data_IF_219857686788
#
_entry.id   IF_219857686788
#
_cell.length_a   1.000
_cell.length_b   1.000
_cell.length_c   1.000
_cell.angle_alpha   90.00
_cell.angle_beta   90.00
_cell.angle_gamma   90.00
#
_symmetry.space_group_name_H-M   'P 1'
#
loop_
_entity.id
_entity.type
_entity.pdbx_description
1 polymer ?
#
# COMPACT_ATOMS: atom_id res chain seq x y z
N UNK A 1 27.08 21.86 -17.74
CA UNK A 1 27.53 20.50 -17.32
C UNK A 1 26.34 19.61 -16.40
N UNK A 2 26.48 18.42 -16.55
CA UNK A 2 25.03 18.03 -16.56
C UNK A 2 24.89 16.97 -15.41
N UNK A 3 24.40 16.72 -14.47
CA UNK A 3 24.25 16.26 -13.55
C UNK A 3 24.11 14.77 -13.42
N UNK A 4 24.43 13.55 -13.49
CA UNK A 4 24.58 12.52 -13.28
C UNK A 4 23.82 11.91 -11.86
N UNK A 5 22.62 11.69 -12.25
CA UNK A 5 21.86 11.01 -11.05
C UNK A 5 21.94 9.87 -11.36
N UNK A 6 22.86 9.52 -10.81
CA UNK A 6 23.40 7.76 -9.63
C UNK A 6 22.17 7.04 -9.37
N UNK A 7 21.97 5.82 -9.70
CA UNK A 7 21.61 4.90 -8.75
C UNK A 7 20.77 4.70 -7.94
N UNK A 8 19.47 4.62 -8.38
CA UNK A 8 18.52 3.68 -7.30
C UNK A 8 18.08 2.58 -7.79
N UNK A 9 19.27 1.45 -7.74
CA UNK A 9 18.53 0.29 -6.97
C UNK A 9 17.74 -0.83 -7.77
N UNK A 10 18.20 -1.75 -8.20
CA UNK A 10 17.55 -3.13 -8.33
C UNK A 10 16.45 -3.52 -7.02
N UNK A 11 15.41 -3.14 -7.09
CA UNK A 11 14.21 -3.40 -6.52
C UNK A 11 13.50 -4.33 -6.77
N UNK A 12 13.93 -5.48 -5.94
CA UNK A 12 13.01 -7.00 -6.06
C UNK A 12 11.43 -6.80 -5.71
N UNK A 13 11.15 -5.52 -6.31
CA UNK A 13 9.81 -5.41 -5.77
C UNK A 13 8.84 -6.22 -5.91
N UNK A 14 8.22 -6.68 -4.80
CA UNK A 14 7.46 -7.42 -4.91
C UNK A 14 5.94 -7.08 -5.45
N UNK A 15 6.12 -7.38 -6.84
CA UNK A 15 4.98 -7.21 -7.53
C UNK A 15 3.75 -6.34 -6.77
N UNK A 16 3.37 -5.32 -7.05
CA UNK A 16 2.15 -5.22 -5.99
C UNK A 16 0.68 -6.34 -5.86
N UNK A 17 0.47 -6.23 -7.42
CA UNK A 17 -0.43 -7.46 -7.48
C UNK A 17 -0.29 -8.41 -6.47
N UNK A 18 0.64 -8.97 -6.32
CA UNK A 18 1.29 -10.83 -5.55
C UNK A 18 0.20 -10.28 -3.91
N UNK A 19 -0.09 -8.56 -3.41
CA UNK A 19 -0.73 -8.15 -2.63
C UNK A 19 -2.32 -8.17 -2.32
N UNK A 20 -2.63 -8.91 -3.91
CA UNK A 20 -4.26 -8.73 -3.89
C UNK A 20 -4.71 -10.25 -2.96
N UNK A 21 -5.78 -9.54 -2.59
CA UNK A 21 -6.35 -10.63 -1.27
C UNK A 21 -5.73 -10.59 0.17
N UNK A 22 -4.71 -9.97 0.32
CA UNK A 22 -4.38 -9.28 1.75
C UNK A 22 -4.87 -8.23 2.78
N UNK A 23 -5.05 -8.51 3.64
CA UNK A 23 -5.63 -8.31 4.48
C UNK A 23 -5.02 -6.45 4.68
N UNK A 24 -5.87 -5.51 4.84
CA UNK A 24 -5.18 -4.39 5.32
C UNK A 24 -5.42 -4.03 6.83
N UNK A 25 -4.13 -3.72 7.67
CA UNK A 25 -4.35 -3.27 9.04
C UNK A 25 -3.71 -1.76 8.96
N UNK A 26 -4.94 -0.65 9.75
CA UNK A 26 -4.40 0.01 10.23
C UNK A 26 -4.10 0.27 11.74
N UNK A 27 -3.25 0.10 12.02
CA UNK A 27 -2.51 0.17 13.76
C UNK A 27 -3.15 -1.62 13.90
N UNK A 28 -4.32 -1.42 14.80
CA UNK A 28 -4.67 -2.72 15.60
C UNK A 28 -5.89 -2.91 14.29
N UNK A 29 -6.42 -2.14 13.95
CA UNK A 29 -7.97 -2.02 13.09
C UNK A 29 -8.13 -2.99 11.53
N UNK A 30 -8.80 -3.69 11.19
CA UNK A 30 -8.59 -3.83 10.20
C UNK A 30 -9.50 -3.46 9.42
N UNK A 31 -8.86 -2.35 8.26
CA UNK A 31 -9.46 -1.77 7.59
C UNK A 31 -10.46 -2.62 5.92
N UNK A 32 -9.39 -3.67 6.21
CA UNK A 32 -10.19 -4.72 5.00
C UNK A 32 -9.56 -5.47 4.12
N UNK A 33 -9.73 -5.92 2.93
CA UNK A 33 -8.81 -6.93 1.94
C UNK A 33 -8.95 -6.24 0.71
N UNK A 34 -7.56 -6.19 0.16
CA UNK A 34 -6.95 -5.89 -0.80
C UNK A 34 -7.66 -6.39 -2.05
N UNK A 35 -9.02 -5.96 -2.89
CA UNK A 35 -9.54 -6.16 -3.66
C UNK A 35 -9.05 -6.16 -5.38
N UNK A 36 -7.92 -4.74 -5.27
CA UNK A 36 -7.41 -4.72 -6.71
C UNK A 36 -6.14 -3.90 -6.23
N UNK A 37 -5.65 -3.38 -7.49
CA UNK A 37 -4.24 -2.71 -7.46
C UNK A 37 -3.82 -1.46 -8.44
N UNK A 38 -4.31 -0.48 -8.58
CA UNK A 38 -4.36 0.48 -9.53
C UNK A 38 -2.69 1.27 -9.19
N UNK A 39 -2.25 0.37 -10.42
CA UNK A 39 -0.32 0.70 -10.96
C UNK A 39 -0.95 1.74 -12.28
N UNK A 40 -0.89 2.82 -11.82
CA UNK A 40 -0.81 4.10 -12.67
C UNK A 40 0.67 4.21 -12.03
N UNK A 41 1.93 4.58 -13.19
CA UNK A 41 3.16 4.37 -13.28
C UNK A 41 3.75 5.11 -12.77
N UNK A 42 3.13 6.17 -11.82
CA UNK A 42 4.54 6.80 -11.02
C UNK A 42 3.86 6.78 -9.92
N UNK A 43 2.64 6.40 -9.46
CA UNK A 43 1.92 6.16 -7.75
C UNK A 43 0.94 4.84 -7.82
N UNK A 44 1.66 3.83 -7.61
CA UNK A 44 0.50 2.65 -7.15
C UNK A 44 -0.40 2.87 -6.09
N UNK A 45 -1.60 2.34 -6.50
CA UNK A 45 -2.60 2.63 -5.24
C UNK A 45 -3.31 1.04 -4.94
N UNK A 46 -3.28 0.74 -3.63
CA UNK A 46 -3.70 -0.75 -2.95
C UNK A 46 -5.50 0.23 -2.84
N UNK A 47 -6.15 -0.82 -3.26
CA UNK A 47 -7.83 -0.43 -3.40
C UNK A 47 -8.33 -1.61 -2.73
N UNK A 48 -8.76 -1.06 -1.56
CA UNK A 48 -8.76 -2.30 -0.62
C UNK A 48 -10.20 -1.65 -0.16
N UNK A 49 -11.26 -3.39 0.03
CA UNK A 49 -12.49 -3.20 0.28
C UNK A 49 -12.94 -2.94 1.89
N UNK A 50 -13.34 -1.69 2.13
CA UNK A 50 -13.99 -1.34 3.32
C UNK A 50 -15.50 -0.84 3.62
N UNK A 51 -16.06 -1.81 4.49
CA UNK A 51 -17.25 -1.94 4.47
C UNK A 51 -18.15 -1.51 2.63
N UNK A 52 -18.87 -0.44 2.96
CA UNK A 52 -19.41 -0.06 1.44
C UNK A 52 -18.73 0.19 0.39
N UNK A 53 -17.77 0.60 0.68
CA UNK A 53 -16.80 1.79 -0.06
C UNK A 53 -15.26 1.54 -0.18
N UNK A 54 -14.73 1.64 -1.59
CA UNK A 54 -13.08 1.17 -1.52
C UNK A 54 -12.22 2.14 -1.49
N UNK A 55 -11.27 2.26 -0.29
CA UNK A 55 -9.93 2.77 -0.11
C UNK A 55 -9.02 2.74 -0.39
N UNK A 56 -8.66 4.14 -1.06
CA UNK A 56 -7.23 3.84 -2.24
C UNK A 56 -6.28 4.36 -1.30
N UNK A 57 -5.27 3.45 -1.23
CA UNK A 57 -4.20 3.62 -0.11
C UNK A 57 -2.32 3.39 -1.08
N UNK A 58 -2.21 4.71 -1.15
CA UNK A 58 -0.48 5.06 -2.06
C UNK A 58 0.32 3.55 -1.45
N UNK A 59 1.26 2.68 -2.38
CA UNK A 59 1.64 2.51 -1.70
C UNK A 59 3.02 2.62 -1.62
N UNK A 60 3.66 4.01 -0.63
CA UNK A 60 4.62 4.29 -0.43
C UNK A 60 5.25 3.71 0.91
N UNK A 61 6.34 3.94 1.45
CA UNK A 61 7.04 3.66 2.54
C UNK A 61 6.35 5.00 3.63
N UNK A 62 5.89 5.63 3.13
CA UNK A 62 5.12 6.51 4.17
C UNK A 62 3.87 6.01 4.93
N UNK A 63 3.31 4.88 4.33
CA UNK A 63 2.07 4.58 4.46
C UNK A 63 1.91 2.86 5.11
N UNK A 64 3.11 2.04 3.98
CA UNK A 64 3.11 0.81 4.89
C UNK A 64 4.12 0.29 5.30
N UNK A 65 4.35 0.19 6.49
CA UNK A 65 4.82 -0.05 7.66
C UNK A 65 5.51 -1.11 7.33
N UNK A 66 4.65 -2.58 7.26
CA UNK A 66 5.08 -3.54 7.35
C UNK A 66 3.75 -4.32 6.62
N UNK A 67 4.67 -5.07 5.59
CA UNK A 67 4.14 -6.32 4.98
C UNK A 67 4.22 -7.96 5.06
N UNK A 68 3.31 -8.63 6.22
CA UNK A 68 3.50 -9.92 6.34
C UNK A 68 2.91 -10.96 5.65
N UNK A 69 3.41 -11.62 4.55
CA UNK A 69 3.22 -12.37 3.43
C UNK A 69 3.27 -13.58 4.01
N UNK A 70 3.79 -14.18 5.12
CA UNK A 70 2.97 -15.56 5.36
C UNK A 70 1.87 -15.67 6.10
N UNK A 71 1.19 -14.12 7.04
CA UNK A 71 -0.09 -13.93 7.29
C UNK A 71 -1.37 -13.83 6.02
N UNK A 72 -0.26 -13.00 4.86
CA UNK A 72 -1.29 -12.46 3.72
C UNK A 72 -2.20 -10.96 4.82
N UNK A 73 -1.33 -10.00 5.60
CA UNK A 73 -1.50 -8.85 6.32
C UNK A 73 -0.31 -7.63 5.78
N UNK A 74 -0.81 -6.48 5.38
CA UNK A 74 -0.47 -5.60 5.28
C UNK A 74 -0.73 -4.50 6.57
N UNK A 75 0.48 -3.71 7.13
CA UNK A 75 0.14 -2.94 8.35
C UNK A 75 0.62 -1.48 7.45
N UNK A 76 -0.62 -0.60 7.44
CA UNK A 76 -0.64 0.68 6.82
C UNK A 76 0.01 1.73 8.30
N UNK A 77 0.08 3.00 8.34
CA UNK A 77 -0.24 3.90 9.23
C UNK A 77 -0.79 4.67 8.80
N UNK A 78 -2.33 5.53 9.03
CA UNK A 78 -2.60 6.36 8.02
C UNK A 78 -2.95 7.45 9.92
N UNK A 79 -2.56 8.72 9.18
CA UNK A 79 -2.72 9.53 10.54
C UNK A 79 -4.27 9.82 10.56
N UNK A 80 -4.09 9.89 11.87
CA UNK A 80 -5.51 10.33 12.68
C UNK A 80 -6.13 11.12 11.72
N UNK A 81 -7.50 11.26 11.68
CA UNK A 81 -8.08 12.25 10.70
C UNK A 81 -8.43 11.96 9.21
N UNK A 82 -8.10 10.32 8.37
CA UNK A 82 -7.70 10.51 7.37
C UNK A 82 -9.17 9.83 7.08
N UNK A 83 -9.94 9.36 8.20
CA UNK A 83 -11.44 8.58 7.55
C UNK A 83 -12.41 9.78 9.14
N UNK A 84 -11.88 11.56 8.65
CA UNK A 84 -13.01 12.53 9.24
C UNK A 84 -13.88 12.54 8.81
N UNK A 85 -15.31 12.29 8.73
CA UNK A 85 -16.59 12.31 8.63
C UNK A 85 -17.24 13.58 9.52
#
# INVERSE_FOLDING_TARGET
MYLPKSLKKKSNKLETNDLIGFSVFADSEKLGTITSINNHALNPLLVVAYEDRELLIPISDYFIKKIDPKLKKVKVELPEGFMEI
#
